data_IF_199620474551
#
_entry.id   IF_199620474551
#
_cell.length_a   1.000
_cell.length_b   1.000
_cell.length_c   1.000
_cell.angle_alpha   90.00
_cell.angle_beta   90.00
_cell.angle_gamma   90.00
#
_symmetry.space_group_name_H-M   'P 1'
#
loop_
_entity.id
_entity.type
_entity.pdbx_description
1 polymer ?
#
# COMPACT_ATOMS: atom_id res chain seq x y z
N UNK A 1 7.94 12.50 15.70
CA UNK A 1 6.92 12.54 14.60
C UNK A 1 6.28 11.86 14.72
N UNK A 2 4.37 12.01 14.32
CA UNK A 2 3.61 10.65 14.73
C UNK A 2 3.62 10.23 13.37
N UNK A 3 4.26 9.93 12.57
CA UNK A 3 4.39 9.43 11.03
C UNK A 3 4.72 7.61 10.87
N UNK A 4 3.99 7.31 9.90
CA UNK A 4 3.84 5.97 9.31
C UNK A 4 5.53 5.87 9.47
N UNK A 5 6.32 6.52 8.42
CA UNK A 5 7.85 6.25 8.71
C UNK A 5 8.14 5.62 9.71
N UNK A 6 8.14 6.84 10.76
CA UNK A 6 8.84 6.47 12.21
C UNK A 6 8.61 5.38 12.50
N UNK A 7 7.31 4.71 12.21
CA UNK A 7 6.93 3.50 12.66
C UNK A 7 7.63 2.38 12.15
N UNK A 8 7.64 2.25 10.65
CA UNK A 8 8.69 1.46 9.98
C UNK A 8 10.24 1.45 10.02
N UNK A 9 10.54 2.62 10.44
CA UNK A 9 12.06 2.51 11.02
C UNK A 9 12.05 2.29 12.26
N UNK A 10 11.09 2.46 13.07
CA UNK A 10 11.54 1.98 14.48
C UNK A 10 11.29 0.29 14.48
N UNK A 11 10.50 -0.18 13.93
CA UNK A 11 9.90 -1.49 13.26
C UNK A 11 11.43 -2.41 12.75
N UNK A 12 12.26 -1.63 11.96
CA UNK A 12 13.75 -2.35 11.16
C UNK A 12 14.41 -2.23 12.20
N UNK A 13 14.92 -0.76 12.69
CA UNK A 13 15.80 -1.07 13.97
C UNK A 13 15.54 -1.67 15.65
N UNK A 14 14.10 -1.95 15.98
CA UNK A 14 14.25 -2.93 16.90
C UNK A 14 13.99 -4.64 16.89
N UNK A 15 13.26 -4.64 15.50
CA UNK A 15 12.51 -6.02 15.18
C UNK A 15 13.43 -6.59 13.56
N UNK A 16 14.30 -5.80 13.20
CA UNK A 16 15.01 -6.29 12.28
C UNK A 16 14.82 -7.70 11.71
N UNK A 17 15.49 -8.72 12.93
CA UNK A 17 15.34 -10.06 12.34
C UNK A 17 13.81 -10.55 12.71
N UNK A 18 13.23 -9.75 12.95
CA UNK A 18 12.01 -10.65 13.76
C UNK A 18 11.19 -10.72 12.29
N UNK A 19 10.04 -11.87 12.40
CA UNK A 19 9.51 -11.92 10.87
C UNK A 19 8.46 -10.99 11.25
N UNK A 20 8.44 -9.84 9.40
CA UNK A 20 7.32 -8.73 9.22
C UNK A 20 6.24 -9.38 8.31
N UNK A 21 6.48 -10.18 7.61
CA UNK A 21 5.28 -10.43 6.18
C UNK A 21 5.67 -12.56 6.25
N UNK A 22 4.01 -12.89 5.91
CA UNK A 22 3.39 -14.39 6.31
C UNK A 22 2.67 -14.28 4.95
N UNK A 23 2.83 -14.15 4.06
CA UNK A 23 2.22 -14.58 2.91
C UNK A 23 2.50 -16.16 1.71
N UNK A 24 1.72 -17.27 2.47
CA UNK A 24 1.37 -18.05 1.62
C UNK A 24 3.10 -18.83 2.02
N UNK A 25 4.26 -19.18 1.48
CA UNK A 25 5.29 -19.62 1.59
C UNK A 25 6.45 -18.79 1.62
N UNK A 26 5.98 -17.47 1.49
CA UNK A 26 6.82 -16.21 1.54
C UNK A 26 6.56 -15.67 2.55
N UNK A 27 8.10 -15.56 3.66
CA UNK A 27 8.51 -15.03 4.71
C UNK A 27 9.81 -14.09 4.32
N UNK A 28 9.35 -12.62 4.87
CA UNK A 28 10.72 -11.80 5.31
C UNK A 28 10.17 -11.29 6.63
N UNK A 29 12.11 -11.15 7.21
CA UNK A 29 11.87 -10.51 8.57
C UNK A 29 12.21 -8.83 8.19
N UNK A 30 11.75 -7.92 9.04
CA UNK A 30 11.53 -6.34 9.17
C UNK A 30 12.66 -6.34 8.16
N UNK A 31 14.23 -6.45 8.52
CA UNK A 31 15.27 -5.92 7.56
C UNK A 31 15.23 -5.79 6.23
N UNK A 32 14.52 -7.10 5.45
CA UNK A 32 14.17 -7.50 4.31
C UNK A 32 12.66 -6.83 3.75
N UNK A 33 12.15 -6.54 4.13
CA UNK A 33 10.55 -6.15 4.13
C UNK A 33 11.33 -4.89 3.96
N UNK A 34 11.85 -3.64 4.73
CA UNK A 34 12.30 -2.62 4.77
C UNK A 34 13.29 -2.43 3.65
N UNK A 35 14.28 -3.14 2.95
CA UNK A 35 15.18 -3.27 1.93
C UNK A 35 13.89 -2.64 0.77
N UNK A 36 13.23 -3.54 0.53
CA UNK A 36 12.29 -4.09 -0.44
C UNK A 36 11.51 -2.59 -0.33
N UNK A 37 10.84 -2.14 0.69
CA UNK A 37 10.25 -0.67 0.82
C UNK A 37 10.94 0.19 -0.04
N UNK A 38 12.09 0.77 0.38
CA UNK A 38 12.92 1.44 0.15
C UNK A 38 13.74 1.24 -1.30
N UNK A 39 13.63 0.06 -1.87
CA UNK A 39 13.57 0.02 -3.28
C UNK A 39 12.52 0.54 -4.31
N UNK A 40 11.39 0.15 -4.23
CA UNK A 40 10.19 0.71 -4.10
C UNK A 40 9.55 1.88 -4.23
N UNK A 41 10.31 2.65 -3.31
CA UNK A 41 10.06 4.06 -3.24
C UNK A 41 11.16 5.00 -4.32
N UNK A 42 12.11 3.90 -4.50
CA UNK A 42 12.74 4.56 -5.92
C UNK A 42 12.23 4.20 -7.08
N UNK A 43 11.55 3.37 -7.09
CA UNK A 43 10.67 3.15 -8.37
C UNK A 43 9.48 3.75 -8.40
N UNK A 44 8.70 4.22 -6.95
CA UNK A 44 7.86 5.54 -7.03
C UNK A 44 8.60 6.73 -7.94
N UNK A 45 9.95 7.35 -7.34
CA UNK A 45 10.95 8.00 -7.65
C UNK A 45 10.39 8.13 -9.15
N UNK A 46 11.67 7.24 -9.80
CA UNK A 46 11.75 7.26 -11.10
C UNK A 46 10.77 7.03 -11.71
N UNK A 47 9.34 6.54 -11.35
CA UNK A 47 8.11 6.61 -11.98
C UNK A 47 7.62 8.11 -11.98
N UNK A 48 8.33 9.42 -11.80
CA UNK A 48 7.52 10.49 -11.05
C UNK A 48 6.39 10.77 -10.24
N UNK A 49 6.55 9.77 -9.45
CA UNK A 49 6.02 9.43 -7.85
C UNK A 49 7.08 9.87 -6.86
N UNK A 50 6.70 11.73 -6.58
CA UNK A 50 7.42 11.98 -5.31
C UNK A 50 6.86 12.53 -3.94
N UNK A 51 7.03 13.17 -3.55
CA UNK A 51 6.44 13.90 -2.33
C UNK A 51 4.92 14.77 -2.62
N UNK A 52 4.05 14.20 -1.71
CA UNK A 52 2.53 14.52 -2.14
C UNK A 52 2.21 14.05 -3.63
N UNK A 53 2.47 13.22 -4.47
CA UNK A 53 2.08 13.14 -5.45
C UNK A 53 1.05 11.63 -4.93
N UNK A 54 0.39 11.26 -5.78
CA UNK A 54 -0.93 10.60 -5.40
C UNK A 54 -0.64 8.92 -6.56
N UNK A 55 -0.48 7.63 -6.16
CA UNK A 55 -0.80 7.39 -7.23
C UNK A 55 -1.84 6.00 -6.68
N UNK A 56 -2.33 5.23 -7.67
CA UNK A 56 -3.25 3.86 -7.04
C UNK A 56 -3.14 2.73 -7.20
N UNK A 57 -3.22 1.65 -6.61
CA UNK A 57 -2.92 0.40 -6.45
C UNK A 57 -4.36 -0.44 -6.78
N UNK A 58 -4.88 -1.62 -7.66
CA UNK A 58 -5.81 -2.16 -7.69
C UNK A 58 -4.99 -3.67 -7.24
N UNK A 59 -5.31 -3.59 -6.15
CA UNK A 59 -4.84 -5.09 -5.50
C UNK A 59 -5.76 -5.56 -4.74
N UNK A 60 -5.59 -7.16 -4.64
CA UNK A 60 -5.69 -8.06 -3.32
C UNK A 60 -5.05 -7.54 -2.20
N UNK A 61 -5.47 -8.16 -1.41
CA UNK A 61 -4.76 -8.35 -0.16
C UNK A 61 -3.68 -9.20 -0.05
N UNK A 62 -2.18 -8.75 -0.47
CA UNK A 62 -1.00 -9.48 -0.66
C UNK A 62 -0.08 -8.57 0.40
N UNK A 63 1.22 -8.94 0.53
CA UNK A 63 2.01 -8.45 0.97
C UNK A 63 2.89 -7.37 -0.07
N UNK A 64 2.23 -7.34 -1.54
CA UNK A 64 2.79 -6.51 -2.34
C UNK A 64 2.58 -5.20 -2.13
N UNK A 65 0.56 -5.38 -2.34
CA UNK A 65 0.24 -4.17 -1.64
C UNK A 65 0.64 -3.65 -0.34
N UNK A 66 1.01 -4.36 0.51
CA UNK A 66 1.02 -3.64 1.96
C UNK A 66 2.69 -3.12 1.93
N UNK A 67 3.63 -3.43 0.89
CA UNK A 67 4.78 -2.75 0.60
C UNK A 67 4.56 -1.50 -0.28
N UNK A 68 4.07 -1.69 -1.12
CA UNK A 68 3.25 -0.09 -1.67
C UNK A 68 2.71 0.80 -1.01
N UNK A 69 1.96 0.29 0.54
CA UNK A 69 1.24 1.37 1.10
C UNK A 69 2.58 2.28 1.84
N UNK A 70 3.64 0.91 2.43
CA UNK A 70 4.52 1.71 3.30
C UNK A 70 5.77 2.03 2.29
N UNK A 71 5.62 2.05 0.70
CA UNK A 71 6.83 2.77 0.06
C UNK A 71 6.06 4.25 -0.22
N UNK A 72 4.98 4.32 -0.13
CA UNK A 72 4.25 5.73 0.21
C UNK A 72 4.61 6.20 1.47
N UNK A 73 4.56 5.65 2.23
CA UNK A 73 5.30 6.22 3.90
C UNK A 73 6.43 6.77 3.84
N UNK A 74 6.99 5.83 3.12
CA UNK A 74 8.70 5.97 3.06
C UNK A 74 9.05 7.16 2.78
N UNK A 75 8.65 7.48 1.16
CA UNK A 75 8.69 7.92 -0.23
C UNK A 75 7.77 9.91 0.43
N UNK A 76 6.90 9.77 1.20
CA UNK A 76 5.85 11.19 1.15
C UNK A 76 4.90 11.09 0.37
N UNK A 77 4.94 10.43 -0.47
CA UNK A 77 3.97 9.78 -1.73
C UNK A 77 2.51 9.47 -1.07
N UNK A 78 1.22 9.97 -1.35
CA UNK A 78 0.26 9.45 -1.02
C UNK A 78 -0.13 7.99 -1.93
N UNK A 79 -0.70 6.66 -1.12
CA UNK A 79 -1.27 5.65 -1.96
C UNK A 79 -2.80 6.21 -1.63
N UNK A 80 -3.56 5.50 -3.08
CA UNK A 80 -4.70 5.59 -3.08
C UNK A 80 -5.44 4.15 -3.57
N UNK A 81 -5.38 3.31 -2.48
CA UNK A 81 -6.20 1.68 -2.97
C UNK A 81 -7.58 2.10 -3.03
N UNK A 82 -7.75 1.23 -4.55
CA UNK A 82 -8.81 1.39 -5.20
C UNK A 82 -9.81 -0.40 -4.71
N UNK A 83 -10.97 0.14 -4.40
CA UNK A 83 -11.86 -0.87 -4.48
C UNK A 83 -12.14 -1.72 -5.77
N UNK A 84 -11.51 -2.48 -5.99
CA UNK A 84 -11.60 -3.87 -7.43
C UNK A 84 -12.58 -4.34 -8.00
N UNK A 85 -14.09 -3.96 -6.57
CA UNK A 85 -15.03 -4.76 -6.93
C UNK A 85 -16.04 -3.46 -7.79
N UNK A 86 -15.67 -2.26 -7.86
CA UNK A 86 -16.13 -1.22 -8.19
C UNK A 86 -16.38 -1.41 -9.91
N UNK A 87 -17.33 -0.74 -10.98
CA UNK A 87 -17.44 -0.69 -12.19
C UNK A 87 -15.87 0.22 -13.11
N UNK A 88 -15.43 -0.18 -14.30
CA UNK A 88 -14.49 1.09 -15.07
C UNK A 88 -14.85 2.41 -14.60
N UNK A 89 -16.06 2.46 -14.72
CA UNK A 89 -16.33 4.66 -14.78
C UNK A 89 -16.50 4.48 -13.46
N UNK A 90 -16.77 3.89 -12.57
CA UNK A 90 -16.50 4.00 -10.97
C UNK A 90 -15.19 4.41 -10.55
N UNK A 91 -14.21 3.25 -11.05
CA UNK A 91 -12.77 3.25 -10.73
C UNK A 91 -12.38 4.55 -10.99
N UNK A 92 -12.47 4.95 -12.51
CA UNK A 92 -12.30 6.10 -13.20
C UNK A 92 -12.72 7.57 -12.69
N UNK A 93 -13.81 7.21 -12.03
CA UNK A 93 -13.97 8.58 -11.04
C UNK A 93 -12.79 8.94 -10.44
N UNK A 94 -12.87 8.10 -9.16
CA UNK A 94 -11.89 7.78 -8.05
C UNK A 94 -10.38 8.42 -8.87
N UNK A 95 -9.74 7.76 -9.82
CA UNK A 95 -8.55 7.89 -10.71
C UNK A 95 -8.52 9.74 -11.10
N UNK A 96 -9.43 10.40 -11.92
CA UNK A 96 -9.70 11.34 -12.20
C UNK A 96 -9.72 12.03 -11.14
N UNK A 97 -10.04 12.37 -9.74
CA UNK A 97 -10.64 12.71 -8.38
C UNK A 97 -9.35 13.06 -7.72
N UNK A 98 -8.97 11.73 -7.78
CA UNK A 98 -7.17 11.60 -6.87
C UNK A 98 -6.31 12.34 -7.87
N UNK A 99 -6.53 12.76 -9.11
CA UNK A 99 -4.78 12.81 -9.89
C UNK A 99 -3.90 12.22 -9.75
N UNK A 100 -4.32 10.98 -10.30
CA UNK A 100 -3.57 9.95 -10.04
C UNK A 100 -2.69 9.84 -11.55
N UNK A 101 -1.10 10.27 -10.73
CA UNK A 101 -0.08 10.29 -12.18
C UNK A 101 0.43 8.50 -12.30
N UNK A 102 0.52 7.87 -11.73
CA UNK A 102 1.03 5.81 -11.77
C UNK A 102 -0.22 5.52 -11.39
N UNK A 103 -0.26 4.05 -12.05
CA UNK A 103 -1.18 2.87 -11.87
C UNK A 103 -0.36 2.11 -11.19
N UNK A 104 -1.09 1.10 -10.55
CA UNK A 104 -0.51 -0.52 -10.06
C UNK A 104 -1.64 -1.47 -9.85
N UNK A 105 -0.93 -2.68 -10.92
CA UNK A 105 -2.55 -3.31 -10.99
C UNK A 105 -2.34 -4.39 -10.76
N UNK A 106 -2.93 -5.58 -10.03
CA UNK A 106 -2.56 -7.13 -9.84
C UNK A 106 -2.80 -7.68 -11.07
N UNK A 107 -1.82 -8.42 -11.57
CA UNK A 107 -2.54 -9.56 -12.78
C UNK A 107 -3.99 -10.02 -12.69
N UNK A 108 -4.30 -9.98 -11.85
CA UNK A 108 -5.75 -10.44 -11.98
C UNK A 108 -7.14 -10.01 -12.87
N UNK A 109 -6.12 -8.19 -12.66
CA UNK A 109 -7.39 -7.10 -12.89
C UNK A 109 -6.51 -6.24 -14.23
N UNK A 110 -5.75 -6.89 -14.62
CA UNK A 110 -5.06 -6.33 -16.14
C UNK A 110 -5.89 -5.91 -16.76
N UNK A 111 -7.02 -6.93 -17.15
CA UNK A 111 -8.50 -6.74 -18.20
C UNK A 111 -8.74 -5.50 -17.85
N UNK A 112 -8.86 -4.53 -16.81
CA UNK A 112 -9.69 -3.15 -16.52
C UNK A 112 -8.40 -2.13 -17.83
N UNK A 113 -7.37 -2.36 -17.85
CA UNK A 113 -6.71 -1.67 -19.02
C UNK A 113 -7.25 -1.74 -20.68
N UNK A 114 -8.06 -3.12 -20.51
CA UNK A 114 -8.51 -2.96 -22.08
C UNK A 114 -9.91 -1.54 -22.20
N UNK A 115 -10.29 -1.78 -21.02
CA UNK A 115 -11.42 -0.77 -21.14
C UNK A 115 -10.64 0.87 -21.49
N UNK A 116 -11.83 1.81 -21.94
CA UNK A 116 -11.92 3.01 -22.65
C UNK A 116 -11.35 3.72 -21.30
N UNK A 117 -11.84 3.61 -20.57
CA UNK A 117 -11.68 4.25 -19.16
C UNK A 117 -10.35 4.33 -18.31
N UNK A 118 -9.59 3.67 -18.56
CA UNK A 118 -7.88 3.26 -18.74
C UNK A 118 -6.75 3.98 -19.71
N UNK A 119 -7.37 4.33 -20.25
CA UNK A 119 -6.80 4.75 -21.85
C UNK A 119 -5.31 5.66 -21.12
N UNK A 120 -5.42 6.54 -20.05
CA UNK A 120 -4.38 7.34 -20.01
C UNK A 120 -3.22 6.63 -19.35
N UNK A 121 -3.37 5.02 -18.90
CA UNK A 121 -2.40 4.45 -17.94
C UNK A 121 -2.36 3.33 -18.68
N UNK A 122 -3.01 2.74 -19.37
CA UNK A 122 -2.81 1.60 -20.39
C UNK A 122 -1.66 1.35 -20.36
N UNK A 123 -0.33 2.15 -21.09
CA UNK A 123 0.94 1.82 -21.23
C UNK A 123 2.25 1.84 -20.06
N UNK A 124 1.81 2.93 -19.30
CA UNK A 124 2.53 3.61 -18.02
C UNK A 124 1.64 2.65 -16.74
N UNK A 125 1.22 1.57 -16.56
CA UNK A 125 0.69 1.21 -15.58
C UNK A 125 1.75 0.06 -15.36
N UNK A 126 1.75 -0.13 -13.97
CA UNK A 126 3.13 -1.35 -13.64
C UNK A 126 2.09 -2.56 -12.90
N UNK A 127 2.32 -3.83 -13.56
CA UNK A 127 1.63 -4.78 -13.32
C UNK A 127 2.66 -5.15 -11.55
N UNK A 128 1.14 -5.83 -10.78
CA UNK A 128 2.15 -5.95 -9.44
C UNK A 128 1.59 -7.76 -10.33
N UNK A 129 2.77 -8.54 -9.64
CA UNK A 129 2.40 -10.07 -9.94
C UNK A 129 1.97 -10.84 -8.74
N UNK A 130 0.50 -11.78 -8.81
CA UNK A 130 0.20 -12.47 -7.86
C UNK A 130 0.06 -13.73 -8.50
N UNK A 131 -0.07 -14.49 -9.22
CA UNK A 131 -0.02 -15.22 -9.41
C UNK A 131 0.69 -16.25 -10.78
N UNK A 132 1.10 -15.00 -11.30
CA UNK A 132 2.32 -15.64 -12.83
C UNK A 132 2.18 -15.46 -13.99
N UNK A 133 1.01 -14.39 -14.39
CA UNK A 133 0.45 -14.14 -15.54
C UNK A 133 1.44 -13.66 -16.65
N UNK A 134 1.62 -13.62 -17.86
CA UNK A 134 2.19 -13.26 -18.75
C UNK A 134 1.77 -11.66 -19.52
N UNK A 135 2.98 -10.62 -19.36
CA UNK A 135 2.61 -8.98 -19.29
C UNK A 135 3.07 -8.49 -20.29
N UNK A 136 2.76 -7.74 -21.07
CA UNK A 136 3.77 -6.88 -22.30
C UNK A 136 4.31 -5.60 -21.14
N UNK A 137 3.39 -5.64 -19.95
CA UNK A 137 3.72 -4.06 -18.78
C UNK A 137 4.74 -4.42 -17.76
N UNK A 138 5.68 -3.72 -17.74
CA UNK A 138 6.95 -3.71 -16.44
C UNK A 138 5.82 -4.43 -15.21
N UNK A 139 7.06 -5.22 -14.83
CA UNK A 139 7.02 -5.80 -13.71
C UNK A 139 7.60 -5.06 -12.75
N UNK A 140 6.41 -4.92 -11.49
CA UNK A 140 6.93 -4.22 -10.25
C UNK A 140 8.46 -5.14 -9.40
N UNK A 141 8.22 -6.56 -9.56
CA UNK A 141 9.24 -7.10 -8.91
C UNK A 141 10.54 -6.94 -9.12
N UNK A 142 10.34 -6.84 -10.78
CA UNK A 142 11.79 -6.74 -11.68
C UNK A 142 12.35 -5.14 -11.45
N UNK A 143 11.30 -4.38 -11.27
CA UNK A 143 11.79 -2.84 -10.99
C UNK A 143 12.44 -2.90 -10.01
N UNK A 144 11.80 -3.26 -8.73
CA UNK A 144 12.52 -3.48 -7.72
C UNK A 144 13.84 -3.95 -7.43
N UNK A 145 14.00 -5.32 -8.07
CA UNK A 145 15.18 -5.89 -8.29
C UNK A 145 16.53 -5.09 -8.78
N UNK A 146 15.79 -4.21 -10.20
CA UNK A 146 16.99 -3.20 -10.21
C UNK A 146 17.68 -1.78 -9.99
N UNK A 147 16.22 -1.38 -9.13
CA UNK A 147 16.26 -0.26 -8.15
C UNK A 147 17.75 -0.62 -7.23
N UNK A 148 18.02 0.86 -6.77
CA UNK A 148 18.70 1.04 -5.64
C UNK A 148 17.85 1.07 -4.21
N UNK A 149 18.21 0.61 -2.84
CA UNK A 149 17.90 1.82 -2.11
C UNK A 149 17.14 3.06 -1.93
N UNK A 150 16.47 3.99 -1.76
CA UNK A 150 15.90 5.25 -1.30
C UNK A 150 16.33 5.62 -0.34
N UNK A 151 16.56 6.57 0.21
CA UNK A 151 16.73 7.67 1.85
C UNK A 151 15.18 8.08 1.96
N UNK A 152 14.49 8.22 0.97
CA UNK A 152 12.93 8.30 1.13
C UNK A 152 13.02 9.79 1.63
N UNK A 153 12.05 10.32 2.15
CA UNK A 153 11.18 11.86 2.53
C UNK A 153 11.21 11.81 3.66
N UNK A 154 11.56 12.57 4.75
CA UNK A 154 10.86 12.91 6.39
C UNK A 154 9.33 13.58 5.99
N UNK A 155 8.30 13.37 6.46
CA UNK A 155 6.86 13.82 6.55
C UNK A 155 7.01 13.98 7.63
N UNK A 156 6.24 15.27 7.29
CA UNK A 156 5.47 15.93 8.67
C UNK A 156 4.55 15.00 9.00
N UNK A 157 3.86 15.13 10.18
CA UNK A 157 2.55 13.92 10.61
C UNK A 157 1.00 15.25 10.14
N UNK A 158 1.26 16.09 9.71
CA UNK A 158 0.23 16.36 9.15
C UNK A 158 0.09 15.89 7.79
N UNK A 159 0.80 15.92 6.77
CA UNK A 159 0.77 15.46 5.47
C UNK A 159 0.18 14.10 5.43
N UNK A 160 -0.41 14.21 4.00
CA UNK A 160 -0.91 12.92 3.62
C UNK A 160 -0.07 11.46 3.75
N UNK A 161 -1.00 10.89 4.30
CA UNK A 161 -0.34 9.01 4.54
C UNK A 161 -1.11 8.39 3.47
N UNK A 162 -2.58 8.24 3.00
CA UNK A 162 -3.49 7.55 2.46
C UNK A 162 -4.72 8.29 2.19
N UNK A 163 -5.15 8.06 1.06
CA UNK A 163 -5.98 8.34 0.35
C UNK A 163 -7.13 7.62 0.31
N UNK A 164 -8.32 7.63 0.93
CA UNK A 164 -9.20 6.29 1.05
C UNK A 164 -10.56 6.75 0.32
N UNK A 165 -10.71 5.84 -0.73
CA UNK A 165 -12.66 6.55 -1.20
C UNK A 165 -14.05 5.91 -0.45
N UNK A 166 -14.65 6.62 -0.01
CA UNK A 166 -16.27 5.93 0.68
C UNK A 166 -17.26 5.89 -0.34
N UNK A 167 -17.76 4.82 -0.38
CA UNK A 167 -19.67 4.17 -0.88
C UNK A 167 -20.03 6.07 -0.93
N UNK A 168 -20.19 6.79 -1.18
CA UNK A 168 -21.31 7.80 -0.77
C UNK A 168 -22.87 7.26 -1.26
N UNK A 169 -23.62 7.36 -0.01
CA UNK A 169 -24.85 6.85 -0.30
C UNK A 169 -25.97 8.14 -1.21
N UNK A 170 -25.16 9.47 -1.17
CA UNK A 170 -26.31 10.05 -2.10
C UNK A 170 -25.13 9.92 -3.99
N UNK A 171 -24.39 9.19 -4.21
CA UNK A 171 -23.93 9.36 -5.81
C UNK A 171 -22.86 8.82 -5.62
N UNK A 172 -21.34 9.86 -5.97
CA UNK A 172 -19.58 8.98 -6.56
C UNK A 172 -19.59 9.14 -5.10
N UNK A 173 -18.32 8.07 -5.42
CA UNK A 173 -17.34 8.03 -4.03
C UNK A 173 -17.08 9.15 -3.85
N UNK A 174 -16.23 9.67 -2.81
CA UNK A 174 -15.36 10.72 -1.96
C UNK A 174 -14.06 10.42 -1.33
N UNK A 175 -13.34 11.17 -1.78
CA UNK A 175 -12.11 10.73 -1.13
C UNK A 175 -11.54 11.62 0.34
N UNK A 176 -11.09 10.39 1.32
CA UNK A 176 -11.15 10.99 2.40
C UNK A 176 -9.36 10.92 2.29
N UNK A 177 -8.90 12.39 3.41
CA UNK A 177 -8.05 11.94 3.13
C UNK A 177 -6.84 11.56 4.83
N UNK A 178 -6.45 11.03 5.21
CA UNK A 178 -5.69 10.91 6.27
C UNK A 178 -4.26 11.32 6.59
N UNK A 179 -3.99 12.09 7.09
CA UNK A 179 -2.73 12.51 7.50
C UNK A 179 -2.04 11.44 8.40
N UNK A 180 -0.48 11.20 8.37
CA UNK A 180 0.40 10.62 8.94
C UNK A 180 -0.11 10.62 10.93
N UNK A 181 -0.72 12.02 11.13
CA UNK A 181 -1.13 12.12 12.55
C UNK A 181 -2.07 11.10 12.91
N UNK A 182 -3.19 10.99 12.10
CA UNK A 182 -4.17 10.23 11.96
C UNK A 182 -4.29 8.66 11.99
N UNK A 183 -3.56 8.41 10.94
CA UNK A 183 -3.35 6.65 10.78
C UNK A 183 -2.38 6.48 11.71
N UNK A 184 -1.38 7.03 12.24
CA UNK A 184 -0.37 6.96 13.33
C UNK A 184 -1.26 6.72 15.04
N UNK A 185 -2.12 7.80 14.97
CA UNK A 185 -2.78 7.62 16.46
C UNK A 185 -4.04 6.88 16.39
N UNK A 186 -4.81 6.72 15.09
CA UNK A 186 -5.38 5.17 15.26
C UNK A 186 -4.74 3.90 15.63
N UNK A 187 -3.55 3.54 15.18
CA UNK A 187 -2.72 2.08 15.58
C UNK A 187 -2.41 2.42 16.69
N UNK A 188 -2.01 3.66 17.57
CA UNK A 188 -1.78 3.55 19.17
C UNK A 188 -2.49 3.45 19.82
N UNK A 189 -4.05 3.82 19.66
CA UNK A 189 -5.50 3.94 20.19
C UNK A 189 -5.59 2.48 20.35
N UNK A 190 -5.59 1.31 19.09
CA UNK A 190 -5.56 -0.06 19.12
C UNK A 190 -4.67 -0.55 20.29
N UNK A 191 -3.47 -0.27 20.27
CA UNK A 191 -2.60 -1.11 20.70
C UNK A 191 -2.17 -1.46 22.18
N UNK A 192 -2.66 -0.45 23.24
CA UNK A 192 -3.33 -0.75 24.40
C UNK A 192 -4.29 -1.68 24.89
N UNK A 193 -5.64 -1.41 23.89
CA UNK A 193 -6.45 -2.21 24.60
C UNK A 193 -6.68 -3.87 23.93
N UNK A 194 -6.31 -3.80 22.86
CA UNK A 194 -5.78 -5.03 22.01
C UNK A 194 -4.90 -5.85 22.51
N UNK A 195 -4.26 -5.16 23.43
CA UNK A 195 -3.09 -5.89 24.17
C UNK A 195 -1.64 -6.12 22.85
N UNK A 196 -1.31 -5.53 21.80
CA UNK A 196 -0.83 -5.92 20.49
C UNK A 196 0.80 -5.98 21.04
N UNK A 197 1.42 -6.80 20.93
CA UNK A 197 2.77 -7.01 20.85
C UNK A 197 3.63 -7.42 19.88
N UNK A 198 4.89 -7.12 19.50
CA UNK A 198 6.21 -7.37 18.71
C UNK A 198 6.18 -8.74 18.17
N UNK A 199 5.16 -10.07 19.14
CA UNK A 199 5.50 -11.34 18.57
C UNK A 199 4.02 -12.06 18.02
N UNK A 200 3.22 -10.68 17.69
CA UNK A 200 1.79 -11.22 17.79
C UNK A 200 1.61 -11.32 15.68
N UNK A 201 0.37 -11.68 14.99
CA UNK A 201 1.00 -11.72 13.98
C UNK A 201 -0.77 -10.80 13.62
N UNK A 202 -0.85 -9.98 12.73
CA UNK A 202 -2.42 -9.23 12.07
C UNK A 202 -2.62 -10.10 10.66
N UNK A 203 -3.82 -10.63 10.59
CA UNK A 203 -4.19 -11.22 9.76
C UNK A 203 -5.19 -10.31 8.64
N UNK A 204 -4.31 -9.58 7.31
CA UNK A 204 -5.51 -8.81 6.49
C UNK A 204 -6.58 -9.82 6.02
N UNK A 205 -7.73 -9.96 6.91
CA UNK A 205 -8.89 -9.95 5.96
C UNK A 205 -9.92 -9.17 5.79
N UNK A 206 -9.79 -8.04 6.17
CA UNK A 206 -10.66 -6.72 6.00
C UNK A 206 -9.91 -6.43 4.41
N UNK A 207 -10.76 -5.93 3.53
CA UNK A 207 -10.03 -5.56 1.99
C UNK A 207 -9.04 -3.65 2.53
N UNK A 208 -7.70 -3.63 2.07
CA UNK A 208 -7.06 -3.40 2.24
C UNK A 208 -7.33 -2.16 1.58
N UNK A 209 -8.04 -2.09 0.90
CA UNK A 209 -8.43 -0.92 0.23
C UNK A 209 -9.50 0.32 1.18
N UNK A 210 -9.77 -0.63 2.16
CA UNK A 210 -10.85 0.06 3.12
C UNK A 210 -10.57 0.58 4.49
N UNK A 211 -10.84 1.42 5.24
CA UNK A 211 -10.27 1.78 6.59
C UNK A 211 -10.29 0.76 7.69
N UNK A 212 -11.09 -0.12 7.76
CA UNK A 212 -11.03 -1.31 9.02
C UNK A 212 -9.65 -2.29 8.57
N UNK A 213 -8.77 -1.87 7.59
CA UNK A 213 -7.37 -2.65 7.53
C UNK A 213 -6.36 -1.77 7.93
N UNK A 214 -6.87 -0.42 8.03
CA UNK A 214 -6.17 0.39 8.90
C UNK A 214 -5.47 0.07 10.20
N UNK A 215 -6.54 -1.09 11.04
CA UNK A 215 -5.98 -1.50 12.56
C UNK A 215 -4.29 -2.20 12.03
N UNK A 216 -4.22 -2.69 10.88
CA UNK A 216 -2.79 -3.37 11.04
C UNK A 216 -1.29 -2.23 11.18
N UNK A 217 -1.73 -0.80 11.22
CA UNK A 217 -0.74 0.53 12.04
C UNK A 217 0.04 0.18 12.77
N UNK A 218 -1.25 -0.41 13.94
CA UNK A 218 -1.02 -0.94 15.64
C UNK A 218 0.05 -1.96 15.24
N UNK A 219 -0.23 -2.84 14.58
CA UNK A 219 0.74 -4.15 14.51
C UNK A 219 2.18 -3.73 14.45
N UNK A 220 2.52 -2.81 12.41
CA UNK A 220 3.39 -2.24 12.31
C UNK A 220 4.29 -1.30 13.34
N UNK A 221 3.88 -0.83 14.49
CA UNK A 221 4.00 0.52 14.96
C UNK A 221 4.80 -0.32 16.60
N UNK A 222 4.29 -2.05 16.66
CA UNK A 222 5.16 -2.54 17.73
C UNK A 222 6.24 -3.88 17.19
N UNK A 223 6.01 -3.34 15.75
CA UNK A 223 7.35 -4.75 15.18
C UNK A 223 6.30 -5.74 14.85
N UNK A 224 4.95 -6.54 14.87
CA UNK A 224 4.28 -7.55 14.56
C UNK A 224 4.11 -8.00 13.20
N UNK A 225 4.24 -9.26 13.45
CA UNK A 225 4.45 -9.77 12.07
C UNK A 225 2.57 -9.46 11.11
N UNK A 226 2.76 -9.35 9.60
CA UNK A 226 1.56 -9.00 8.65
C UNK A 226 1.16 -10.44 8.31
N UNK A 227 -0.14 -11.10 7.91
CA UNK A 227 -0.48 -11.73 7.29
C UNK A 227 -1.43 -11.64 6.18
N UNK A 228 -1.73 -12.09 4.68
CA UNK A 228 -2.65 -11.92 3.92
C UNK A 228 -3.61 -12.74 3.60
N UNK A 229 -4.89 -12.58 3.45
CA UNK A 229 -5.81 -13.68 3.28
C UNK A 229 -6.18 -12.91 1.66
N UNK A 230 -5.45 -12.84 0.05
CA UNK A 230 -5.83 -12.66 -0.67
C UNK A 230 -7.48 -12.66 -1.19
N UNK A 231 -8.14 -13.88 -0.94
CA UNK A 231 -9.42 -14.42 -0.84
C UNK A 231 -10.02 -15.06 0.23
N UNK A 232 -11.32 -14.84 1.00
CA UNK A 232 -11.97 -14.85 1.79
C UNK A 232 -13.00 -15.87 1.39
N UNK A 233 -12.57 -17.18 1.24
CA UNK A 233 -13.51 -18.16 1.47
C UNK A 233 -14.02 -18.79 2.22
N UNK A 234 -15.70 -18.67 3.25
CA UNK A 234 -15.88 -19.16 4.20
C UNK A 234 -16.01 -20.96 4.23
#
# INVERSE_FOLDING_TARGET
MLTMRSALERAQRLYGANTAIIDRECRFTWAQHMDRVMRLASVLQENGVGKGDRFAVICRNTWRHCGLLHAGDWNGSVPVPVNYRLAPPEIRHILDDAGIGQLFVEDPFLAFLDHAEFAPWRETAICIYGDGGETALRVCDDLIAAAGPSDGHDSDEEEDAILLYTGGTTGRSKGVRLTHRNVFSNGQQCTGPMKIRAGDVYLHVAPMFHSADLLGTGYTQVGAAHAYLPVFTP
#
